data_IF_657394178657
#
_entry.id   IF_657394178657
#
_cell.length_a   1.000
_cell.length_b   1.000
_cell.length_c   1.000
_cell.angle_alpha   90.00
_cell.angle_beta   90.00
_cell.angle_gamma   90.00
#
_symmetry.space_group_name_H-M   'P 1'
#
loop_
_entity.id
_entity.type
_entity.pdbx_description
1 polymer ?
#
# COMPACT_ATOMS: atom_id res chain seq x y z
N UNK A 1 4.42 13.05 9.21
CA UNK A 1 4.84 13.41 8.47
C UNK A 1 3.98 14.44 6.71
N UNK A 2 4.64 14.79 6.04
CA UNK A 2 3.39 15.74 5.64
C UNK A 2 2.99 14.93 4.54
N UNK A 3 1.97 13.68 4.40
CA UNK A 3 1.23 12.71 3.39
C UNK A 3 1.89 12.98 1.60
N UNK A 4 1.46 14.24 1.16
CA UNK A 4 1.82 14.83 -0.03
C UNK A 4 3.36 14.62 -0.70
N UNK A 5 4.38 15.38 0.83
CA UNK A 5 5.54 14.77 0.28
C UNK A 5 6.28 13.13 0.04
N UNK A 6 5.49 12.68 0.99
CA UNK A 6 5.59 11.10 0.82
C UNK A 6 5.29 10.86 -0.24
N UNK A 7 3.98 10.93 -0.88
CA UNK A 7 3.52 10.23 -2.20
C UNK A 7 4.48 10.89 -3.35
N UNK A 8 4.46 12.12 -3.46
CA UNK A 8 6.09 12.76 -4.27
C UNK A 8 6.97 11.85 -4.36
N UNK A 9 8.03 11.92 -2.87
CA UNK A 9 9.08 10.52 -2.77
C UNK A 9 9.01 9.26 -3.39
N UNK A 10 7.75 8.36 -3.26
CA UNK A 10 7.00 7.18 -3.64
C UNK A 10 7.03 7.16 -4.85
N UNK A 11 6.46 8.46 -5.69
CA UNK A 11 6.27 8.31 -7.20
C UNK A 11 7.40 8.58 -7.94
N UNK A 12 8.80 9.61 -7.08
CA UNK A 12 9.64 9.79 -7.97
C UNK A 12 10.76 8.31 -8.31
N UNK A 13 10.30 7.45 -7.05
CA UNK A 13 11.30 6.58 -6.66
C UNK A 13 10.41 5.59 -7.49
N UNK A 14 9.25 4.94 -8.17
CA UNK A 14 8.56 4.53 -9.18
C UNK A 14 9.21 4.13 -10.70
N UNK A 15 9.25 6.08 -10.55
CA UNK A 15 9.54 6.39 -11.99
C UNK A 15 11.23 6.27 -12.39
N UNK A 16 12.20 6.50 -11.39
CA UNK A 16 13.49 6.03 -11.52
C UNK A 16 13.52 4.32 -11.75
N UNK A 17 13.06 3.60 -11.19
CA UNK A 17 12.99 1.93 -11.18
C UNK A 17 12.50 1.79 -12.50
N UNK A 18 11.59 2.28 -13.10
CA UNK A 18 11.37 2.08 -14.91
C UNK A 18 12.24 1.54 -15.97
N UNK A 19 13.65 2.64 -15.45
CA UNK A 19 14.84 2.22 -16.17
C UNK A 19 15.09 0.66 -15.73
N UNK A 20 14.91 0.06 -14.54
CA UNK A 20 15.14 -1.19 -14.84
C UNK A 20 14.29 -2.37 -14.86
N UNK A 21 13.18 -1.94 -15.04
CA UNK A 21 11.81 -2.62 -15.59
C UNK A 21 10.88 -2.65 -14.91
N UNK A 22 10.87 -2.22 -13.70
CA UNK A 22 9.94 -2.43 -12.70
C UNK A 22 8.57 -1.03 -13.42
N UNK A 23 7.68 -1.52 -13.41
CA UNK A 23 6.41 -1.01 -14.38
C UNK A 23 5.49 -0.86 -13.14
N UNK A 24 4.95 0.31 -12.62
CA UNK A 24 3.80 0.53 -11.55
C UNK A 24 2.71 1.38 -12.36
N UNK A 25 2.12 0.76 -12.63
CA UNK A 25 0.83 1.86 -12.99
C UNK A 25 0.25 2.48 -12.53
N UNK A 26 -0.28 2.35 -10.60
CA UNK A 26 -0.84 3.04 -9.75
C UNK A 26 -0.78 2.91 -8.23
N UNK A 27 -0.58 3.54 -7.59
CA UNK A 27 -0.15 3.09 -5.67
C UNK A 27 -0.89 4.22 -4.77
N UNK A 28 -1.66 3.47 -3.93
CA UNK A 28 -2.40 4.46 -2.68
C UNK A 28 -1.56 3.98 -1.54
N UNK A 29 -1.77 4.92 -0.70
CA UNK A 29 -1.83 5.10 0.81
C UNK A 29 -2.83 4.96 1.45
N UNK A 30 -3.21 4.00 2.59
CA UNK A 30 -3.87 3.71 3.62
C UNK A 30 -3.29 3.92 5.13
N UNK A 31 -4.12 4.59 6.20
CA UNK A 31 -3.82 5.01 7.46
C UNK A 31 -3.20 3.11 7.66
N UNK A 32 -2.29 2.94 8.29
CA UNK A 32 -1.93 1.70 9.05
C UNK A 32 -3.03 1.49 10.02
N UNK A 33 -3.10 0.38 10.48
CA UNK A 33 -3.96 -0.29 12.08
C UNK A 33 -5.20 0.75 12.04
N UNK A 34 -6.06 1.00 10.87
CA UNK A 34 -7.08 1.64 10.43
C UNK A 34 -7.08 2.91 11.67
N UNK A 35 -5.98 3.53 11.11
CA UNK A 35 -5.62 4.89 11.89
C UNK A 35 -5.20 5.19 13.36
N UNK A 36 -5.52 4.47 14.28
CA UNK A 36 -4.60 4.10 15.12
C UNK A 36 -2.93 4.84 15.37
N UNK A 37 -2.30 5.03 14.40
CA UNK A 37 -1.09 5.35 14.61
C UNK A 37 -1.26 7.15 12.98
N UNK A 38 -1.10 7.92 13.30
CA UNK A 38 -1.37 8.92 12.49
C UNK A 38 0.01 9.31 11.63
N UNK A 39 1.42 8.65 11.87
CA UNK A 39 2.08 8.73 10.95
C UNK A 39 2.58 7.37 9.91
N UNK A 40 2.01 6.87 10.44
CA UNK A 40 2.13 4.83 9.68
C UNK A 40 1.17 4.50 8.52
N UNK A 41 1.27 4.02 7.02
CA UNK A 41 0.73 3.85 6.55
C UNK A 41 1.05 2.76 5.62
N UNK A 42 0.28 1.63 5.49
CA UNK A 42 -0.06 0.60 4.12
C UNK A 42 -0.16 1.04 2.62
N UNK A 43 1.04 1.04 1.93
CA UNK A 43 1.31 1.37 0.58
C UNK A 43 0.74 0.37 -0.16
N UNK A 44 -0.86 0.24 -1.16
CA UNK A 44 -0.80 -0.66 -1.91
C UNK A 44 -0.52 -0.47 -3.37
N UNK A 45 0.07 -0.90 -3.94
CA UNK A 45 0.76 -0.71 -5.28
C UNK A 45 0.16 -1.81 -6.46
N UNK A 46 -0.10 -1.38 -7.66
CA UNK A 46 0.06 -2.06 -8.84
C UNK A 46 0.94 -2.00 -9.56
N UNK A 47 1.69 -3.71 -9.71
CA UNK A 47 2.78 -3.23 -9.94
C UNK A 47 2.43 -4.83 -11.49
N UNK A 48 2.09 -4.73 -12.54
CA UNK A 48 1.49 -5.65 -13.70
C UNK A 48 3.18 -6.15 -14.11
N UNK A 49 4.07 -5.64 -13.92
CA UNK A 49 5.81 -5.91 -14.48
C UNK A 49 6.23 -7.52 -13.72
N UNK A 50 5.11 -7.36 -12.26
CA UNK A 50 5.73 -8.44 -11.53
C UNK A 50 4.48 -9.74 -11.63
N UNK A 51 3.45 -9.44 -12.42
CA UNK A 51 2.32 -10.48 -12.59
C UNK A 51 2.43 -12.09 -12.97
N UNK A 52 3.92 -11.97 -13.25
CA UNK A 52 3.88 -13.60 -13.43
C UNK A 52 5.35 -13.74 -12.05
N UNK A 53 5.45 -13.23 -11.36
CA UNK A 53 6.18 -13.44 -10.03
C UNK A 53 5.21 -14.21 -9.37
N UNK A 54 5.12 -15.20 -8.81
CA UNK A 54 3.89 -16.26 -8.40
C UNK A 54 3.85 -15.94 -6.78
N UNK A 55 5.21 -15.44 -6.27
CA UNK A 55 5.22 -15.64 -4.74
C UNK A 55 4.87 -13.88 -4.23
N UNK A 56 3.61 -13.41 -3.70
CA UNK A 56 3.59 -12.75 -2.98
C UNK A 56 4.51 -11.84 -2.42
N UNK A 57 5.21 -12.54 -1.48
CA UNK A 57 6.19 -12.03 -0.64
C UNK A 57 7.48 -11.51 -1.76
N UNK A 58 8.06 -12.72 -2.73
CA UNK A 58 8.54 -11.69 -4.10
C UNK A 58 8.67 -10.53 -4.13
N UNK A 59 7.33 -10.33 -4.87
CA UNK A 59 6.78 -9.39 -4.86
C UNK A 59 6.79 -7.88 -4.10
N UNK A 60 6.49 -8.37 -3.30
CA UNK A 60 6.41 -7.20 -1.42
C UNK A 60 8.12 -6.98 -1.97
N UNK A 61 9.06 -8.14 -1.71
CA UNK A 61 10.32 -7.65 -1.13
C UNK A 61 11.00 -6.75 -2.41
N UNK A 62 10.30 -6.93 -3.99
CA UNK A 62 11.22 -6.07 -5.15
C UNK A 62 10.81 -4.96 -4.93
N UNK A 63 9.39 -4.52 -4.29
CA UNK A 63 8.83 -2.83 -3.86
C UNK A 63 9.79 -2.47 -3.23
N UNK A 64 9.60 -3.51 -1.61
CA UNK A 64 10.33 -2.86 -0.95
C UNK A 64 11.88 -1.99 -1.05
N UNK A 65 12.78 -3.21 -1.85
CA UNK A 65 14.15 -3.02 -2.09
C UNK A 65 14.04 -2.16 -3.18
N UNK A 66 12.86 -1.36 -3.93
CA UNK A 66 13.05 -0.38 -4.16
C UNK A 66 13.13 1.07 -3.57
N UNK A 67 12.18 1.11 -2.47
CA UNK A 67 11.60 1.80 -1.36
C UNK A 67 12.73 2.64 -0.85
N UNK A 68 13.22 1.36 -0.25
CA UNK A 68 14.56 1.28 0.74
C UNK A 68 15.40 2.01 -0.12
N UNK A 69 15.93 1.77 -1.64
CA UNK A 69 17.13 2.80 -1.95
C UNK A 69 16.71 3.75 -2.30
N UNK A 70 15.47 4.08 -2.53
CA UNK A 70 15.13 5.87 -2.53
C UNK A 70 14.16 6.42 -2.08
N UNK A 71 13.76 5.92 -0.76
CA UNK A 71 13.43 7.09 -0.02
C UNK A 71 14.36 7.19 1.07
N UNK A 72 14.31 8.38 1.89
CA UNK A 72 14.64 8.42 3.43
C UNK A 72 14.10 7.95 4.36
N UNK A 73 15.13 8.01 5.62
CA UNK A 73 14.70 7.09 6.91
C UNK A 73 13.41 7.57 7.73
N UNK A 74 12.80 8.84 7.50
CA UNK A 74 11.81 9.13 7.71
C UNK A 74 10.64 8.77 7.04
N UNK A 75 11.02 8.70 5.55
CA UNK A 75 9.91 7.81 4.80
C UNK A 75 9.88 6.70 5.14
N UNK A 76 10.83 5.70 5.15
CA UNK A 76 10.76 4.57 5.36
C UNK A 76 10.28 4.19 6.55
N UNK A 77 10.10 4.69 7.82
CA UNK A 77 9.18 4.62 9.20
C UNK A 77 7.98 4.82 8.82
N UNK A 78 7.35 5.66 7.59
CA UNK A 78 5.97 5.72 7.74
C UNK A 78 5.35 4.82 7.11
N UNK A 79 6.29 3.53 6.04
CA UNK A 79 5.67 3.02 5.40
C UNK A 79 5.80 1.60 6.58
N UNK A 80 4.38 0.98 6.86
CA UNK A 80 4.35 -0.08 7.52
C UNK A 80 4.31 -1.28 7.10
N UNK A 81 3.47 -1.53 5.66
CA UNK A 81 3.16 -2.72 5.12
C UNK A 81 3.08 -1.85 3.83
N UNK A 82 3.88 -2.80 2.57
CA UNK A 82 3.52 -2.97 1.39
C UNK A 82 2.67 -4.17 0.78
N UNK A 83 1.51 -3.54 -0.40
CA UNK A 83 0.65 -5.21 -0.42
C UNK A 83 0.71 -4.46 -2.33
N UNK A 84 1.00 -5.86 -2.92
CA UNK A 84 1.46 -5.91 -4.30
C UNK A 84 0.71 -6.26 -4.63
N UNK A 85 -0.09 -5.78 -6.20
CA UNK A 85 -1.76 -6.39 -7.08
C UNK A 85 -0.52 -6.33 -8.10
N UNK A 86 -1.37 -7.33 -9.16
CA UNK A 86 -1.00 -7.44 -10.80
C UNK A 86 -1.68 -6.34 -11.66
N UNK A 87 -3.14 -5.44 -11.08
CA UNK A 87 -3.34 -4.66 -11.99
C UNK A 87 -4.22 -3.62 -11.19
N UNK A 88 -4.68 -2.56 -11.51
CA UNK A 88 -5.35 -1.62 -10.79
C UNK A 88 -6.45 -1.77 -10.30
N UNK A 89 -7.48 -2.92 -10.98
CA UNK A 89 -8.50 -3.29 -10.22
C UNK A 89 -8.29 -3.87 -9.01
N UNK A 90 -7.62 -5.33 -8.67
CA UNK A 90 -7.07 -5.85 -7.31
C UNK A 90 -6.49 -4.74 -6.67
N UNK A 91 -6.20 -3.64 -6.59
CA UNK A 91 -5.68 -2.14 -5.85
C UNK A 91 -7.00 -1.60 -5.52
N UNK A 92 -7.75 -1.40 -6.69
CA UNK A 92 -8.84 -0.35 -6.30
C UNK A 92 -9.97 -1.64 -5.29
N UNK A 93 -10.21 -2.90 -5.21
CA UNK A 93 -11.12 -3.45 -4.55
C UNK A 93 -10.44 -3.74 -3.26
N UNK A 94 -8.99 -3.39 -3.04
CA UNK A 94 -8.55 -3.40 -2.10
C UNK A 94 -8.50 -2.60 -1.06
N UNK A 95 -8.72 -1.24 -2.06
CA UNK A 95 -8.12 0.02 -1.22
C UNK A 95 -9.47 0.45 -0.34
N UNK A 96 -10.77 -0.09 -0.80
CA UNK A 96 -11.96 -0.35 0.13
C UNK A 96 -11.66 -0.63 1.74
N UNK A 97 -10.69 -1.55 1.68
CA UNK A 97 -10.24 -2.30 3.72
C UNK A 97 -9.19 -1.58 3.64
N UNK A 98 -8.54 -0.57 3.49
CA UNK A 98 -7.39 -0.18 4.01
C UNK A 98 -6.35 -0.75 3.11
N UNK A 99 -6.24 -1.59 2.49
CA UNK A 99 -5.43 -2.59 1.96
C UNK A 99 -4.80 -3.98 3.02
N UNK A 100 -5.72 -3.64 3.91
CA UNK A 100 -5.52 -5.16 5.05
C UNK A 100 -6.30 -5.93 4.32
N UNK A 101 -5.54 -7.40 4.88
CA UNK A 101 -6.80 -8.45 4.62
C UNK A 101 -7.48 -8.86 5.63
N UNK A 102 -8.56 -9.09 5.50
CA UNK A 102 -9.25 -9.64 6.92
C UNK A 102 -9.02 -11.18 6.92
N UNK A 103 -7.82 -11.60 7.60
CA UNK A 103 -7.57 -12.72 8.00
C UNK A 103 -9.31 -13.22 9.12
N UNK A 104 -9.68 -14.07 8.18
CA UNK A 104 -10.92 -14.37 8.76
C UNK A 104 -10.98 -15.47 10.21
N UNK A 105 -9.73 -15.65 10.67
CA UNK A 105 -9.48 -16.17 11.79
C UNK A 105 -9.43 -15.46 12.99
N UNK A 106 -9.73 -14.09 12.92
CA UNK A 106 -9.74 -13.50 14.06
C UNK A 106 -10.85 -11.91 13.81
N UNK A 107 -11.45 -12.62 14.72
CA UNK A 107 -12.83 -11.48 14.63
C UNK A 107 -13.99 -11.40 14.15
N UNK A 108 -14.53 -11.98 14.74
CA UNK A 108 -16.31 -12.32 14.67
C UNK A 108 -16.55 -10.51 15.34
N UNK A 109 -16.70 -9.47 14.87
CA UNK A 109 -17.03 -8.30 15.14
C UNK A 109 -18.19 -8.34 15.22
N UNK A 110 -19.11 -8.68 16.02
CA UNK A 110 -20.20 -7.80 16.52
C UNK A 110 -20.32 -6.69 15.62
N UNK A 111 -21.64 -7.20 14.44
CA UNK A 111 -22.61 -6.03 14.04
C UNK A 111 -23.01 -4.92 14.38
N UNK A 112 -22.61 -3.60 14.68
CA UNK A 112 -23.17 -2.80 15.35
C UNK A 112 -23.49 -2.23 14.02
N UNK A 113 -24.93 -1.72 13.61
CA UNK A 113 -25.45 -0.96 12.69
C UNK A 113 -25.45 -0.06 13.64
N UNK A 114 -25.50 1.07 13.28
CA UNK A 114 -25.78 2.74 13.76
C UNK A 114 -24.69 3.44 13.16
N UNK A 115 -25.27 4.37 12.18
CA UNK A 115 -24.74 5.49 12.16
C UNK A 115 -26.02 6.14 11.16
N UNK A 116 -26.68 7.14 12.13
CA UNK A 116 -27.93 7.82 11.73
C UNK A 116 -27.74 8.68 10.11
N UNK A 117 -28.75 8.68 9.63
CA UNK A 117 -29.09 9.45 8.73
C UNK A 117 -29.52 10.84 9.39
N UNK A 118 -28.59 11.75 9.56
CA UNK A 118 -28.95 13.59 9.66
C UNK A 118 -29.53 13.99 8.12
N UNK A 119 -30.65 14.16 8.53
CA UNK A 119 -31.71 14.95 7.32
C UNK A 119 -30.87 16.59 7.04
#
# INVERSE_FOLDING_TARGET
MDKKSLVKSINDVFNAERVNGLHIDQFGLAPAYRGLSSNSFTLGVSAPSLVNEESSSRKTRIIFDALYKGLNDAEKMAIDRVRVYNNIDELKASSFYDFESFDSSYIECDFIPDLHSVA
#
